data_IF_548536627000
#
_entry.id   IF_548536627000
#
_cell.length_a   1.000
_cell.length_b   1.000
_cell.length_c   1.000
_cell.angle_alpha   90.00
_cell.angle_beta   90.00
_cell.angle_gamma   90.00
#
_symmetry.space_group_name_H-M   'P 1'
#
loop_
_entity.id
_entity.type
_entity.pdbx_description
1 polymer ?
#
# COMPACT_ATOMS: atom_id res chain seq x y z
N UNK A 1 8.65 28.13 21.35
CA UNK A 1 8.44 27.82 20.24
C UNK A 1 8.40 26.36 20.10
N UNK A 2 7.31 25.48 20.08
CA UNK A 2 7.00 23.92 19.83
C UNK A 2 8.14 23.45 18.99
N UNK A 3 8.46 22.23 19.14
CA UNK A 3 9.02 21.61 18.02
C UNK A 3 8.87 21.53 16.67
N UNK A 4 7.09 22.03 16.53
CA UNK A 4 6.85 22.61 14.86
C UNK A 4 7.50 23.18 13.87
N UNK A 5 7.95 24.09 14.67
CA UNK A 5 9.19 24.97 14.08
C UNK A 5 10.00 24.56 13.15
N UNK A 6 10.41 23.35 13.50
CA UNK A 6 11.38 22.48 13.04
C UNK A 6 11.02 21.93 11.58
N UNK A 7 9.71 21.48 11.63
CA UNK A 7 8.85 20.95 10.46
C UNK A 7 8.78 22.17 9.47
N UNK A 8 8.51 23.42 9.71
CA UNK A 8 8.34 24.34 9.19
C UNK A 8 9.26 24.76 8.28
N UNK A 9 10.68 24.95 9.21
CA UNK A 9 11.99 25.24 8.74
C UNK A 9 12.56 24.34 7.58
N UNK A 10 12.53 23.16 8.31
CA UNK A 10 12.87 22.09 7.30
C UNK A 10 12.57 21.76 5.77
N UNK A 11 11.14 22.14 6.19
CA UNK A 11 9.65 22.13 4.86
C UNK A 11 10.26 23.25 3.82
N UNK A 12 10.39 24.45 4.46
CA UNK A 12 10.38 25.76 3.79
C UNK A 12 11.91 25.31 3.06
N UNK A 13 12.59 24.80 3.77
CA UNK A 13 14.09 24.98 3.61
C UNK A 13 14.50 24.36 1.69
N UNK A 14 13.80 22.93 2.11
CA UNK A 14 14.26 21.76 1.32
C UNK A 14 13.24 21.47 0.12
N UNK A 15 11.91 21.97 0.50
CA UNK A 15 10.47 21.68 -0.58
C UNK A 15 10.09 23.32 -1.19
N UNK A 16 10.38 24.33 -0.62
CA UNK A 16 10.33 25.87 -0.91
C UNK A 16 8.89 25.90 -0.51
N UNK A 17 8.15 27.29 -0.73
CA UNK A 17 6.96 27.63 0.09
C UNK A 17 6.03 27.29 -0.22
N UNK A 18 5.81 26.27 -1.09
CA UNK A 18 4.34 25.80 -1.73
C UNK A 18 4.42 24.29 -1.97
N UNK A 19 3.60 23.32 -0.04
CA UNK A 19 3.82 21.94 -0.68
C UNK A 19 2.37 21.55 -1.62
N UNK A 20 2.44 20.32 -2.27
CA UNK A 20 1.08 19.49 -2.53
C UNK A 20 0.73 18.74 -1.56
N UNK A 21 1.42 18.05 -0.86
CA UNK A 21 0.77 17.37 -0.05
C UNK A 21 1.77 16.84 1.48
N UNK A 22 1.27 17.37 2.43
CA UNK A 22 1.74 17.25 3.33
C UNK A 22 0.96 16.32 4.78
N UNK A 23 1.76 14.89 5.07
CA UNK A 23 1.27 14.09 5.52
C UNK A 23 1.72 13.91 6.92
N UNK A 24 1.00 12.89 7.57
CA UNK A 24 1.12 12.39 9.47
C UNK A 24 0.46 11.89 9.93
N UNK A 25 0.83 11.10 11.30
CA UNK A 25 -0.63 10.37 11.71
C UNK A 25 -1.50 11.22 12.06
N UNK A 26 -2.39 10.56 12.59
CA UNK A 26 -4.09 11.49 12.90
C UNK A 26 -4.06 12.33 14.53
N UNK A 27 -2.66 11.89 15.21
CA UNK A 27 -2.56 13.06 16.21
C UNK A 27 -1.56 13.95 15.80
N UNK A 28 -1.46 14.14 14.69
CA UNK A 28 -0.43 15.51 14.25
C UNK A 28 -1.40 16.71 13.65
N UNK A 29 -2.51 16.27 13.07
CA UNK A 29 -3.98 17.39 12.94
C UNK A 29 -3.62 18.31 13.91
N UNK A 30 -4.07 18.06 15.50
CA UNK A 30 -4.14 19.29 15.73
C UNK A 30 -2.93 18.48 17.43
N UNK A 31 -2.09 19.44 18.29
CA UNK A 31 -2.23 21.10 17.79
C UNK A 31 -0.50 20.63 16.81
N UNK A 32 0.12 19.97 16.00
CA UNK A 32 1.41 20.12 15.47
C UNK A 32 1.12 20.73 13.89
N UNK A 33 0.25 20.02 12.89
CA UNK A 33 0.13 20.57 11.82
C UNK A 33 -0.82 22.26 12.19
N UNK A 34 -1.54 22.12 12.32
CA UNK A 34 -2.32 23.37 12.94
C UNK A 34 -1.12 24.57 13.26
N UNK A 35 -0.50 24.07 14.23
CA UNK A 35 0.82 25.11 14.53
C UNK A 35 1.63 25.80 13.27
N UNK A 36 1.95 24.70 12.46
CA UNK A 36 2.66 24.43 10.89
C UNK A 36 2.38 25.12 10.52
N UNK A 37 0.88 25.12 9.66
CA UNK A 37 0.27 26.12 9.08
C UNK A 37 0.20 27.76 9.82
N UNK A 38 0.01 27.92 11.12
CA UNK A 38 0.19 29.25 11.43
C UNK A 38 1.46 29.78 11.78
N UNK A 39 3.14 28.59 11.76
CA UNK A 39 3.99 29.53 11.30
C UNK A 39 4.27 29.58 9.80
N UNK A 40 4.23 28.58 9.18
CA UNK A 40 4.56 29.15 7.68
C UNK A 40 4.13 30.22 7.10
N UNK A 41 2.97 30.30 7.08
CA UNK A 41 1.56 30.86 6.27
C UNK A 41 1.93 32.24 6.89
N UNK A 42 2.08 32.59 8.39
CA UNK A 42 2.36 33.93 8.87
C UNK A 42 3.59 34.53 8.01
N UNK A 43 4.90 33.51 8.28
CA UNK A 43 6.39 33.90 7.27
C UNK A 43 6.12 34.21 5.99
N UNK A 44 5.44 33.53 5.14
CA UNK A 44 5.07 33.48 3.75
C UNK A 44 4.28 34.40 3.24
N UNK A 45 3.05 34.41 4.10
CA UNK A 45 2.16 35.28 3.75
C UNK A 45 0.83 34.34 2.34
N UNK A 46 0.94 33.26 2.66
CA UNK A 46 0.26 32.94 1.43
C UNK A 46 -0.20 31.48 2.31
N UNK A 47 -1.13 30.73 1.27
CA UNK A 47 -1.56 29.33 1.73
C UNK A 47 0.03 28.22 1.55
N UNK A 48 0.43 27.77 2.41
CA UNK A 48 1.52 26.97 2.03
C UNK A 48 1.22 25.36 1.76
N UNK A 49 0.46 24.67 1.92
CA UNK A 49 0.02 23.32 1.52
C UNK A 49 -1.35 23.05 1.02
N UNK A 50 -1.36 22.39 -0.16
CA UNK A 50 -2.86 21.97 -0.89
C UNK A 50 -3.29 20.87 0.14
N UNK A 51 -2.65 20.07 0.01
CA UNK A 51 -3.65 18.23 0.83
C UNK A 51 -2.61 18.20 2.41
N UNK A 52 -3.19 17.98 3.32
CA UNK A 52 -3.26 17.57 4.74
C UNK A 52 -3.94 16.14 4.83
N UNK A 53 -2.67 15.25 4.69
CA UNK A 53 -3.08 13.70 4.52
C UNK A 53 -3.01 13.07 5.69
N UNK A 54 -3.81 12.58 6.34
CA UNK A 54 -3.47 11.93 8.05
C UNK A 54 -4.31 10.70 8.08
N UNK A 55 -3.10 9.69 8.36
CA UNK A 55 -3.36 7.98 8.56
C UNK A 55 -3.61 7.56 9.76
N UNK A 56 -5.02 7.12 10.39
CA UNK A 56 -5.21 6.42 11.61
C UNK A 56 -3.66 5.34 12.20
N UNK A 57 -3.67 5.46 13.03
CA UNK A 57 -2.40 4.52 13.72
C UNK A 57 -2.70 2.85 13.38
N UNK A 58 -1.39 2.03 13.49
CA UNK A 58 -1.80 0.87 13.54
C UNK A 58 -1.06 0.37 14.74
N UNK A 59 -2.51 -0.15 15.64
CA UNK A 59 -2.55 -0.64 17.03
C UNK A 59 -2.44 -2.41 17.03
N UNK A 60 -2.31 -2.66 18.54
CA UNK A 60 -2.11 -3.70 18.83
C UNK A 60 -2.99 -4.42 19.80
N UNK A 61 -3.33 -5.28 19.71
CA UNK A 61 -4.80 -6.11 20.59
C UNK A 61 -5.12 -5.43 22.60
N UNK A 62 -3.38 -4.53 22.65
CA UNK A 62 -3.05 -3.89 24.14
C UNK A 62 -2.81 -2.77 23.65
N UNK A 63 -3.46 -2.05 22.88
CA UNK A 63 -3.46 -0.54 22.43
C UNK A 63 -2.42 0.04 20.94
N UNK A 64 -2.09 1.04 21.52
CA UNK A 64 -0.82 1.40 20.44
C UNK A 64 0.08 1.08 20.26
N UNK A 65 0.81 0.51 19.34
CA UNK A 65 2.33 0.13 19.10
C UNK A 65 3.36 1.30 19.91
N UNK A 66 4.20 1.08 20.54
CA UNK A 66 5.13 1.93 21.10
C UNK A 66 6.57 1.42 21.49
N UNK A 67 7.02 1.85 21.40
CA UNK A 67 8.90 1.37 21.54
C UNK A 67 8.99 1.22 23.27
N UNK A 68 8.16 1.50 23.60
CA UNK A 68 8.44 1.82 25.58
C UNK A 68 7.73 0.37 26.02
N UNK A 69 6.85 -0.32 25.17
CA UNK A 69 6.43 -1.81 25.96
C UNK A 69 7.13 -2.84 25.13
N UNK A 70 8.13 -2.48 25.14
CA UNK A 70 9.21 -4.02 25.07
C UNK A 70 9.27 -4.94 23.90
N UNK A 71 8.14 -4.79 23.00
CA UNK A 71 8.14 -5.72 21.90
C UNK A 71 7.99 -4.81 20.64
N UNK A 72 9.22 -4.19 20.03
CA UNK A 72 9.14 -3.19 18.75
C UNK A 72 8.91 -4.35 17.52
N UNK A 73 7.64 -4.00 16.94
CA UNK A 73 7.65 -4.90 16.27
C UNK A 73 9.05 -3.76 14.63
N UNK A 74 9.44 -4.88 14.21
CA UNK A 74 9.97 -4.45 13.07
C UNK A 74 9.54 -5.22 11.77
N UNK A 75 9.96 -4.61 10.26
CA UNK A 75 9.78 -5.65 9.12
C UNK A 75 11.06 -6.36 9.18
N UNK A 76 12.17 -6.50 9.78
CA UNK A 76 13.21 -7.59 9.93
C UNK A 76 12.78 -8.42 11.37
N UNK A 77 12.06 -8.05 12.10
CA UNK A 77 11.87 -9.03 12.18
C UNK A 77 10.19 -10.24 11.86
N UNK A 78 9.80 -9.61 11.65
CA UNK A 78 8.60 -10.23 10.74
C UNK A 78 9.50 -11.18 9.62
N UNK A 79 10.36 -11.01 8.66
CA UNK A 79 11.37 -11.63 7.90
C UNK A 79 11.87 -12.62 8.77
N UNK A 80 12.63 -12.62 10.23
CA UNK A 80 13.16 -13.31 10.62
C UNK A 80 12.13 -14.95 10.96
N UNK A 81 11.14 -13.90 11.25
CA UNK A 81 10.02 -15.42 11.40
C UNK A 81 9.35 -16.08 10.13
N UNK A 82 9.72 -15.71 9.32
CA UNK A 82 9.22 -16.36 7.75
C UNK A 82 8.26 -15.50 7.08
N UNK A 83 7.93 -14.52 7.89
CA UNK A 83 7.23 -13.71 7.18
C UNK A 83 8.06 -12.92 5.66
N UNK A 84 6.62 -12.98 4.76
CA UNK A 84 7.25 -12.12 3.32
C UNK A 84 6.45 -10.72 3.83
N UNK A 85 7.53 -9.71 4.03
CA UNK A 85 7.31 -8.06 3.77
C UNK A 85 6.34 -7.67 3.09
N UNK A 86 6.41 -8.32 1.93
CA UNK A 86 4.88 -7.79 0.65
C UNK A 86 4.09 -8.22 1.37
N UNK A 87 3.90 -9.58 1.82
CA UNK A 87 2.51 -9.56 3.17
C UNK A 87 2.07 -8.83 4.05
N UNK A 88 2.45 -8.79 4.34
CA UNK A 88 2.75 -6.96 5.29
C UNK A 88 2.22 -5.89 4.60
N UNK A 89 2.49 -5.30 3.65
CA UNK A 89 2.43 -4.81 3.01
C UNK A 89 0.87 -4.37 2.77
N UNK A 90 1.01 -6.05 1.89
CA UNK A 90 -0.75 -6.35 1.35
C UNK A 90 -1.92 -6.12 2.38
N UNK A 91 -1.24 -6.75 3.94
CA UNK A 91 -2.40 -6.81 5.21
C UNK A 91 -2.58 -4.94 5.41
N UNK A 92 -1.45 -3.93 5.30
CA UNK A 92 -1.84 -2.58 5.62
C UNK A 92 -2.41 -1.97 4.56
N UNK A 93 -2.67 -2.60 2.96
CA UNK A 93 -3.44 -2.45 2.21
C UNK A 93 -4.92 -2.65 1.43
N UNK A 94 -4.92 -3.60 2.73
CA UNK A 94 -6.52 -4.21 2.54
C UNK A 94 -7.47 -3.76 3.39
N UNK A 95 -6.90 -2.33 4.49
CA UNK A 95 -7.56 -1.45 5.34
C UNK A 95 -7.43 0.13 4.56
N UNK A 96 -8.58 0.78 4.55
CA UNK A 96 -8.73 1.97 4.59
C UNK A 96 -7.77 2.74 5.52
N UNK A 97 -6.86 4.00 5.14
CA UNK A 97 -5.91 4.78 5.74
C UNK A 97 -6.73 5.54 6.93
N UNK A 98 -8.08 5.58 6.72
CA UNK A 98 -9.32 6.45 7.93
C UNK A 98 -9.60 5.53 9.08
N UNK A 99 -9.44 4.28 8.53
CA UNK A 99 -9.82 3.21 9.55
C UNK A 99 -8.58 2.57 10.85
N UNK A 100 -8.63 2.38 11.93
CA UNK A 100 -7.86 1.74 12.68
C UNK A 100 -7.75 0.36 12.30
N UNK A 101 -6.19 -0.01 12.24
CA UNK A 101 -5.77 -1.44 11.66
C UNK A 101 -4.82 -1.70 13.27
N UNK A 102 -5.51 -3.58 13.07
CA UNK A 102 -4.85 -3.82 14.15
C UNK A 102 -4.35 -5.08 13.79
N UNK A 103 -2.78 -4.71 14.51
CA UNK A 103 -1.89 -6.25 13.96
C UNK A 103 -2.27 -7.13 15.21
N UNK A 104 -2.13 -8.36 14.28
CA UNK A 104 -1.73 -9.32 15.20
C UNK A 104 -0.91 -10.35 14.00
N UNK A 105 0.05 -11.76 15.01
CA UNK A 105 0.20 -12.50 13.92
C UNK A 105 -0.48 -13.41 13.05
N UNK A 106 -2.21 -13.44 13.87
CA UNK A 106 -3.38 -13.93 12.89
C UNK A 106 -3.47 -13.43 12.33
N UNK A 107 -3.76 -12.10 12.31
CA UNK A 107 -4.29 -10.96 10.60
C UNK A 107 -3.45 -11.03 9.72
N UNK A 108 -1.84 -11.31 10.40
CA UNK A 108 -0.99 -11.47 9.64
C UNK A 108 -0.79 -12.92 8.39
N UNK A 109 -1.20 -13.82 9.37
CA UNK A 109 -1.31 -14.95 8.88
C UNK A 109 -2.06 -14.91 7.74
N UNK A 110 -3.59 -14.86 8.24
CA UNK A 110 -4.26 -14.57 7.61
C UNK A 110 -4.17 -13.50 5.86
N UNK A 111 -3.28 -12.47 5.87
CA UNK A 111 -3.38 -11.52 5.04
C UNK A 111 -2.51 -12.33 4.27
N UNK A 112 -0.91 -13.36 4.77
CA UNK A 112 -0.28 -13.83 4.21
C UNK A 112 -0.58 -14.95 3.53
N UNK A 113 -1.54 -15.84 4.01
CA UNK A 113 -2.29 -16.97 3.39
C UNK A 113 -3.32 -16.11 2.06
N UNK A 114 -3.63 -15.25 2.14
CA UNK A 114 -4.56 -14.38 0.63
C UNK A 114 -3.52 -14.15 0.26
N UNK A 115 -2.23 -13.35 0.12
CA UNK A 115 -1.48 -13.26 -0.77
C UNK A 115 -0.96 -14.09 -1.47
N UNK A 116 -0.74 -15.00 -1.13
CA UNK A 116 -0.05 -16.55 -1.18
C UNK A 116 -1.22 -16.33 -2.41
N UNK A 117 -2.10 -16.79 -1.67
CA UNK A 117 -3.21 -17.48 -2.93
C UNK A 117 -3.52 -16.81 -3.87
N UNK A 118 -3.66 -15.26 -4.02
CA UNK A 118 -2.84 -14.80 -5.15
C UNK A 118 -2.20 -14.60 -6.04
N UNK A 119 -0.98 -14.68 -5.65
CA UNK A 119 0.07 -15.18 -6.44
C UNK A 119 -0.10 -16.27 -7.37
N UNK A 120 -0.44 -18.00 -6.56
CA UNK A 120 -0.80 -19.03 -6.80
C UNK A 120 -1.36 -18.65 -8.37
N UNK A 121 -2.81 -17.68 -8.32
CA UNK A 121 -3.62 -17.53 -9.17
C UNK A 121 -3.08 -16.71 -10.66
N UNK A 122 -1.95 -15.96 -10.06
CA UNK A 122 -1.43 -15.16 -11.31
C UNK A 122 -0.23 -15.40 -12.08
N UNK A 123 0.64 -16.63 -10.72
CA UNK A 123 1.46 -18.06 -11.50
C UNK A 123 0.80 -19.02 -12.32
N UNK A 124 -0.40 -19.26 -12.66
CA UNK A 124 -1.18 -19.75 -13.26
C UNK A 124 -1.39 -19.47 -14.37
N UNK A 125 -1.45 -17.79 -14.56
CA UNK A 125 -1.70 -17.25 -15.99
C UNK A 125 -0.62 -17.81 -16.96
N UNK A 126 -1.02 -17.67 -18.35
CA UNK A 126 0.18 -17.61 -19.14
C UNK A 126 0.31 -16.72 -19.88
N UNK A 127 1.37 -16.46 -20.12
CA UNK A 127 1.37 -14.85 -21.02
C UNK A 127 2.39 -15.87 -22.60
N UNK A 128 0.94 -15.68 -23.26
CA UNK A 128 1.13 -16.02 -24.96
C UNK A 128 1.02 -15.01 -25.65
N UNK A 129 2.21 -14.56 -26.12
CA UNK A 129 2.60 -13.73 -27.07
C UNK A 129 1.99 -13.38 -28.07
N UNK A 130 1.13 -14.42 -28.62
CA UNK A 130 0.42 -14.61 -30.26
C UNK A 130 -1.13 -13.69 -29.64
N UNK A 131 -1.37 -13.60 -28.82
CA UNK A 131 -2.77 -12.98 -28.39
C UNK A 131 -2.84 -11.50 -28.07
N UNK A 132 -3.57 -11.21 -28.77
CA UNK A 132 -3.92 -9.77 -28.69
C UNK A 132 -4.38 -9.04 -27.44
N UNK A 133 -3.97 -7.66 -26.61
CA UNK A 133 -4.78 -7.21 -25.93
C UNK A 133 -6.34 -6.78 -26.09
N UNK A 134 -6.96 -7.33 -24.75
CA UNK A 134 -8.73 -7.23 -24.94
C UNK A 134 -8.37 -5.57 -24.39
N UNK A 135 -8.42 -4.32 -25.59
CA UNK A 135 -8.69 -2.71 -24.90
C UNK A 135 -10.25 -2.50 -24.38
N UNK A 136 -11.49 -3.27 -24.51
CA UNK A 136 -12.20 -3.09 -23.61
C UNK A 136 -11.97 -3.30 -22.42
N UNK A 137 -11.30 -4.99 -22.40
CA UNK A 137 -11.22 -5.08 -20.84
C UNK A 137 -10.06 -4.06 -20.28
N UNK A 138 -9.09 -4.00 -20.55
CA UNK A 138 -8.11 -2.80 -20.51
C UNK A 138 -9.16 -1.54 -19.70
N UNK A 139 -9.42 -1.22 -20.47
CA UNK A 139 -10.49 0.43 -20.53
C UNK A 139 -11.34 0.17 -18.99
N UNK A 140 -12.01 -0.90 -19.41
CA UNK A 140 -13.01 -1.00 -18.18
C UNK A 140 -12.24 -1.05 -16.78
N UNK A 141 -11.58 -1.68 -16.81
CA UNK A 141 -11.05 -2.30 -15.44
C UNK A 141 -9.94 -1.30 -14.90
N UNK A 142 -9.44 -0.32 -15.59
CA UNK A 142 -8.58 0.19 -15.33
C UNK A 142 -9.72 1.93 -14.75
N UNK A 143 -9.94 1.94 -15.78
CA UNK A 143 -11.35 2.57 -15.16
C UNK A 143 -12.29 2.61 -13.61
N UNK A 144 -12.46 0.99 -13.16
CA UNK A 144 -12.93 0.61 -12.09
C UNK A 144 -11.64 0.59 -10.83
N UNK A 145 -10.19 0.61 -11.38
CA UNK A 145 -9.44 1.07 -10.12
C UNK A 145 -8.88 2.33 -9.94
N UNK A 146 -9.14 2.95 -10.84
CA UNK A 146 -8.91 4.35 -10.64
C UNK A 146 -9.73 5.02 -9.59
N UNK A 147 -11.08 4.78 -10.10
CA UNK A 147 -12.59 5.15 -9.24
C UNK A 147 -12.08 4.46 -7.90
N UNK A 148 -11.85 3.59 -7.46
CA UNK A 148 -11.53 3.03 -6.51
C UNK A 148 -10.10 3.61 -5.56
N UNK A 149 -9.71 4.25 -6.22
CA UNK A 149 -8.05 5.34 -5.84
C UNK A 149 -8.88 6.87 -5.64
N UNK A 150 -9.68 6.84 -6.60
CA UNK A 150 -10.44 8.52 -6.45
C UNK A 150 -11.44 8.56 -5.15
N UNK A 151 -11.95 7.35 -4.75
CA UNK A 151 -12.66 7.42 -3.48
C UNK A 151 -11.94 7.25 -2.18
N UNK A 152 -10.79 8.51 -2.24
CA UNK A 152 -10.42 8.82 -1.00
C UNK A 152 -9.13 7.76 -0.88
N UNK A 153 -8.35 7.35 -2.11
CA UNK A 153 -7.02 6.61 -1.86
C UNK A 153 -7.91 5.14 -1.49
N UNK A 154 -9.08 4.55 -1.15
CA UNK A 154 -9.23 3.36 -1.10
C UNK A 154 -9.00 1.71 -1.50
N UNK A 155 -7.64 1.72 -0.83
CA UNK A 155 -6.26 0.82 -1.64
C UNK A 155 -7.04 -0.60 -1.38
N UNK A 156 -8.30 -0.69 -0.46
CA UNK A 156 -9.09 -2.05 -0.08
C UNK A 156 -10.20 -2.26 -1.50
N UNK A 157 -10.57 -1.17 -1.79
CA UNK A 157 -11.31 -1.75 -3.31
C UNK A 157 -9.85 -1.78 -4.51
N UNK A 158 -9.20 -1.30 -4.62
CA UNK A 158 -8.42 -1.07 -5.41
C UNK A 158 -7.84 -2.83 -5.67
N UNK A 159 -7.46 -3.50 -4.50
CA UNK A 159 -7.01 -4.91 -3.86
C UNK A 159 -8.16 -5.56 -4.84
N UNK A 160 -10.09 -5.55 -4.51
CA UNK A 160 -10.74 -5.91 -5.09
C UNK A 160 -10.78 -6.17 -6.61
N UNK A 161 -10.08 -5.08 -6.84
CA UNK A 161 -10.11 -4.99 -8.45
C UNK A 161 -9.04 -6.16 -8.71
N UNK A 162 -7.84 -6.27 -8.76
CA UNK A 162 -7.13 -7.37 -8.67
C UNK A 162 -7.59 -8.59 -9.09
N UNK A 163 -8.68 -8.94 -7.90
CA UNK A 163 -9.58 -10.43 -7.50
C UNK A 163 -10.48 -9.98 -9.32
N UNK A 164 -11.11 -8.44 -9.75
CA UNK A 164 -11.79 -8.87 -10.69
C UNK A 164 -11.36 -9.30 -11.71
N UNK A 165 -9.89 -8.32 -11.93
CA UNK A 165 -8.82 -8.61 -13.39
C UNK A 165 -8.97 -10.42 -13.43
N UNK A 166 -8.71 -10.78 -12.34
CA UNK A 166 -8.55 -12.55 -12.54
C UNK A 166 -9.59 -13.33 -12.86
N UNK A 167 -10.89 -12.76 -12.47
CA UNK A 167 -12.18 -12.91 -12.82
C UNK A 167 -12.65 -12.84 -13.94
N UNK A 168 -11.73 -11.46 -15.18
CA UNK A 168 -12.49 -11.24 -16.06
C UNK A 168 -12.61 -12.01 -17.32
N UNK A 169 -13.22 -12.06 -18.37
CA UNK A 169 -13.66 -13.20 -19.14
C UNK A 169 -13.03 -12.37 -20.21
N UNK A 170 -11.12 -12.24 -20.19
CA UNK A 170 -10.44 -11.97 -21.01
C UNK A 170 -9.50 -12.99 -21.13
N UNK A 171 -8.46 -12.62 -21.61
CA UNK A 171 -6.86 -13.52 -22.28
C UNK A 171 -5.99 -13.42 -20.57
N UNK A 172 -5.50 -14.40 -20.66
CA UNK A 172 -4.46 -14.32 -19.92
C UNK A 172 -3.45 -12.85 -19.96
N UNK A 173 -3.23 -12.78 -20.97
CA UNK A 173 -1.92 -11.70 -21.39
C UNK A 173 -2.83 -10.44 -21.12
N UNK A 174 -3.56 -9.92 -21.28
CA UNK A 174 -4.25 -8.92 -20.81
C UNK A 174 -4.86 -8.69 -19.39
N UNK A 175 -4.99 -9.44 -18.66
CA UNK A 175 -5.01 -9.79 -16.85
C UNK A 175 -3.71 -9.26 -16.67
N UNK A 176 -2.44 -10.18 -17.48
CA UNK A 176 -1.13 -9.64 -16.33
C UNK A 176 -0.29 -8.15 -16.88
N UNK A 177 -0.84 -7.73 -17.69
CA UNK A 177 -0.78 -6.64 -18.44
C UNK A 177 -1.28 -5.46 -17.66
N UNK A 178 -3.15 -6.06 -16.75
CA UNK A 178 -3.59 -5.05 -16.21
C UNK A 178 -2.76 -4.79 -14.42
N UNK A 179 -2.49 -6.39 -14.26
CA UNK A 179 -2.16 -7.02 -12.66
C UNK A 179 -0.17 -5.57 -13.01
N UNK A 180 0.39 -5.77 -13.91
CA UNK A 180 1.39 -5.32 -13.98
C UNK A 180 1.05 -3.50 -14.17
N UNK A 181 0.18 -2.89 -14.48
CA UNK A 181 -0.23 -1.68 -14.68
C UNK A 181 -0.91 -0.79 -13.02
N UNK A 182 -1.66 -1.83 -12.36
CA UNK A 182 -2.07 -1.79 -10.82
C UNK A 182 -0.76 -2.04 -9.85
N UNK A 183 -0.23 -2.77 -9.76
CA UNK A 183 0.73 -2.83 -9.16
C UNK A 183 1.68 -1.63 -9.15
N UNK A 184 2.16 -0.82 -9.75
CA UNK A 184 2.92 0.40 -9.83
C UNK A 184 1.85 1.33 -9.16
N UNK A 185 0.97 1.16 -8.31
CA UNK A 185 0.88 1.89 -7.30
C UNK A 185 0.67 1.21 -6.20
N UNK A 186 0.27 0.02 -6.11
CA UNK A 186 0.48 -1.13 -4.65
C UNK A 186 1.64 -1.40 -4.14
N UNK A 187 2.69 -1.62 -5.42
CA UNK A 187 3.99 -1.92 -5.18
C UNK A 187 3.98 -3.45 -4.14
N UNK A 188 3.27 -4.58 -4.68
CA UNK A 188 3.55 -5.90 -4.08
C UNK A 188 4.33 -6.57 -5.08
N UNK A 189 4.88 -6.48 -5.88
CA UNK A 189 5.61 -6.96 -6.73
C UNK A 189 4.88 -8.48 -7.32
N UNK A 190 3.88 -7.81 -7.53
CA UNK A 190 2.89 -9.69 -7.98
C UNK A 190 3.57 -10.29 -9.32
N UNK A 191 4.22 -9.75 -10.05
CA UNK A 191 4.81 -10.73 -11.40
C UNK A 191 5.99 -11.69 -10.89
N UNK A 192 6.76 -10.67 -10.45
CA UNK A 192 7.90 -11.26 -9.76
C UNK A 192 7.95 -12.15 -8.45
N UNK A 193 6.89 -11.75 -7.30
CA UNK A 193 6.54 -12.81 -6.58
C UNK A 193 5.83 -14.13 -7.23
N UNK A 194 4.74 -13.77 -7.89
CA UNK A 194 4.33 -14.88 -8.36
C UNK A 194 5.27 -16.29 -9.26
N UNK A 195 5.92 -15.62 -9.90
CA UNK A 195 7.11 -16.12 -10.82
C UNK A 195 8.12 -17.00 -9.66
N UNK A 196 8.56 -16.50 -8.29
CA UNK A 196 9.85 -17.30 -7.77
C UNK A 196 8.28 -18.21 -6.67
N UNK A 197 7.39 -17.56 -6.69
CA UNK A 197 6.32 -19.18 -5.78
C UNK A 197 6.10 -20.13 -7.16
N UNK A 198 6.30 -20.44 -8.13
CA UNK A 198 6.12 -21.23 -9.72
C UNK A 198 7.44 -21.90 -9.55
N UNK A 199 8.51 -21.55 -9.49
CA UNK A 199 10.09 -21.86 -9.19
C UNK A 199 9.75 -22.41 -8.07
N UNK A 200 9.91 -22.13 -7.04
CA UNK A 200 10.29 -22.89 -5.72
C UNK A 200 8.93 -24.35 -5.47
N UNK A 201 8.31 -24.02 -6.41
CA UNK A 201 7.23 -25.32 -6.24
C UNK A 201 7.98 -26.20 -6.84
N UNK A 202 8.78 -26.06 -8.37
CA UNK A 202 9.38 -27.10 -8.93
C UNK A 202 10.41 -27.46 -8.43
N UNK A 203 11.36 -26.72 -7.81
CA UNK A 203 12.39 -27.49 -7.25
C UNK A 203 11.95 -28.25 -6.29
N UNK A 204 11.12 -28.30 -5.41
CA UNK A 204 10.52 -28.94 -4.44
C UNK A 204 9.48 -30.23 -4.94
N UNK A 205 9.95 -30.19 -6.19
CA UNK A 205 8.65 -31.40 -6.75
C UNK A 205 9.82 -32.06 -7.41
N UNK A 206 11.15 -31.55 -7.64
CA UNK A 206 12.18 -32.14 -8.51
C UNK A 206 13.12 -32.82 -7.29
N UNK A 207 12.57 -32.49 -6.32
CA UNK A 207 13.76 -32.96 -5.11
C UNK A 207 12.92 -34.53 -4.16
N UNK A 208 11.81 -34.70 -4.33
CA UNK A 208 11.34 -35.99 -4.45
C UNK A 208 11.28 -36.96 -5.39
#
# INVERSE_FOLDING_TARGET
PGWHIECSAISLKHLGEHLDIHCGGIDNAFPHHTNEIAQSEAYIGHKWCNYWFHVLHLNTNSGKMSKSTGEFLTVSLLEEKGYNPLAYRFFCLQSHYRKSLVFSYENLDNAQGAFNKLLAKIAALKDDENEAIDEAAVKELTEKFKAALDNDINTSLGITVLYDVLKAKTNDKTKLALLAEFDKVLSLNLLDEAKKLKEDKKEEASSV
#
